data_IF_345428771734
#
_entry.id   IF_345428771734
#
_cell.length_a   1.000
_cell.length_b   1.000
_cell.length_c   1.000
_cell.angle_alpha   90.00
_cell.angle_beta   90.00
_cell.angle_gamma   90.00
#
_symmetry.space_group_name_H-M   'P 1'
#
loop_
_entity.id
_entity.type
_entity.pdbx_description
1 polymer ?
#
# COMPACT_ATOMS: atom_id res chain seq x y z
N UNK A 1 24.25 -3.57 -5.69
CA UNK A 1 23.38 -3.34 -6.46
C UNK A 1 23.06 -1.59 -6.21
N UNK A 2 23.37 -1.04 -7.56
CA UNK A 2 23.27 0.40 -7.70
C UNK A 2 21.36 0.24 -7.63
N UNK A 3 20.90 0.98 -6.98
CA UNK A 3 19.56 1.72 -7.07
C UNK A 3 18.97 2.53 -8.01
N UNK A 4 17.55 1.83 -8.50
CA UNK A 4 17.08 2.48 -9.74
C UNK A 4 16.79 3.84 -9.36
N UNK A 5 16.76 4.85 -9.90
CA UNK A 5 16.17 6.17 -9.99
C UNK A 5 14.24 6.31 -10.23
N UNK A 6 13.91 7.13 -9.62
CA UNK A 6 12.73 7.86 -9.51
C UNK A 6 11.60 7.26 -11.33
N UNK A 7 12.69 7.92 -12.00
CA UNK A 7 12.53 8.37 -13.55
C UNK A 7 12.52 6.72 -13.80
N UNK A 8 13.62 6.01 -13.89
CA UNK A 8 13.96 4.72 -14.00
C UNK A 8 12.91 3.41 -13.77
N UNK A 9 12.22 3.82 -12.26
CA UNK A 9 11.33 3.11 -11.61
C UNK A 9 9.72 3.29 -12.66
N UNK A 10 9.46 4.29 -12.48
CA UNK A 10 8.32 5.34 -13.55
C UNK A 10 8.42 4.58 -15.25
N UNK A 11 9.29 4.37 -15.42
CA UNK A 11 9.76 3.55 -17.57
C UNK A 11 9.18 2.09 -16.81
N UNK A 12 9.81 1.51 -15.95
CA UNK A 12 9.45 0.09 -15.58
C UNK A 12 7.99 -0.08 -15.44
N UNK A 13 6.98 0.79 -15.54
CA UNK A 13 5.63 0.19 -14.83
C UNK A 13 4.97 0.91 -15.96
N UNK A 14 4.47 -0.25 -16.48
CA UNK A 14 3.47 -0.33 -18.33
C UNK A 14 1.82 0.83 -17.70
N UNK A 15 2.31 1.28 -18.86
CA UNK A 15 0.33 2.00 -19.05
C UNK A 15 -0.22 1.33 -20.08
N UNK A 16 -1.38 0.91 -19.51
CA UNK A 16 -2.51 0.48 -20.27
C UNK A 16 -3.40 1.47 -20.42
N UNK A 17 -3.53 1.75 -21.77
CA UNK A 17 -5.12 2.85 -21.97
C UNK A 17 -6.08 2.04 -21.67
N UNK A 18 -7.36 2.94 -21.33
CA UNK A 18 -8.59 2.10 -21.70
C UNK A 18 -8.63 0.89 -20.68
N UNK A 19 -7.96 0.67 -19.60
CA UNK A 19 -8.45 -0.15 -19.11
C UNK A 19 -9.14 0.08 -17.52
N UNK A 20 -9.98 -0.60 -16.95
CA UNK A 20 -11.09 -1.59 -17.42
C UNK A 20 -11.97 -1.08 -18.01
N UNK A 21 -12.08 0.17 -18.07
CA UNK A 21 -12.90 1.21 -19.11
C UNK A 21 -12.38 2.52 -19.91
N UNK A 22 -12.79 2.79 -20.68
CA UNK A 22 -12.14 3.81 -21.51
C UNK A 22 -12.26 4.97 -20.99
N UNK A 23 -10.95 6.02 -20.59
CA UNK A 23 -10.62 6.95 -19.99
C UNK A 23 -9.64 6.50 -18.48
N UNK A 24 -9.69 5.23 -18.73
CA UNK A 24 -8.76 5.41 -17.46
C UNK A 24 -7.47 4.65 -17.99
N UNK A 25 -6.09 5.19 -17.56
CA UNK A 25 -4.80 4.49 -17.56
C UNK A 25 -4.63 3.82 -16.79
N UNK A 26 -4.90 2.68 -16.95
CA UNK A 26 -4.15 1.57 -15.95
C UNK A 26 -2.71 1.34 -16.00
N UNK A 27 -2.39 1.70 -14.64
CA UNK A 27 -0.56 1.40 -14.09
C UNK A 27 -0.38 0.03 -14.00
N UNK A 28 0.01 -0.56 -14.61
CA UNK A 28 0.60 -2.03 -14.31
C UNK A 28 2.34 -2.27 -13.69
N UNK A 29 2.07 -2.07 -13.00
CA UNK A 29 2.96 -3.04 -11.70
C UNK A 29 3.99 -4.04 -12.17
N UNK A 30 3.17 -4.90 -12.87
CA UNK A 30 3.70 -5.96 -13.15
C UNK A 30 4.85 -6.44 -14.07
N UNK A 31 5.26 -5.28 -15.04
CA UNK A 31 6.17 -5.41 -15.54
C UNK A 31 7.57 -4.73 -14.79
N UNK A 32 7.56 -4.11 -13.35
CA UNK A 32 8.25 -3.55 -12.55
C UNK A 32 8.69 -4.82 -11.82
N UNK A 33 7.86 -5.39 -11.38
CA UNK A 33 8.24 -6.78 -10.40
C UNK A 33 8.61 -7.73 -11.20
N UNK A 34 9.01 -7.65 -11.95
CA UNK A 34 9.16 -9.54 -12.69
C UNK A 34 10.54 -8.59 -13.06
N UNK A 35 10.98 -7.45 -12.92
CA UNK A 35 12.64 -7.31 -12.89
C UNK A 35 13.04 -7.33 -11.75
N UNK A 36 13.83 -8.00 -11.49
CA UNK A 36 14.70 -7.92 -9.86
C UNK A 36 15.30 -7.15 -9.48
N UNK A 37 16.01 -6.27 -10.35
CA UNK A 37 16.81 -4.68 -10.65
C UNK A 37 15.66 -3.43 -9.52
N UNK A 38 14.76 -3.66 -10.74
CA UNK A 38 13.39 -2.79 -10.11
C UNK A 38 12.73 -3.12 -8.74
N UNK A 39 12.39 -4.43 -8.70
CA UNK A 39 12.04 -4.72 -7.43
C UNK A 39 12.63 -4.39 -5.88
N UNK A 40 13.81 -4.97 -6.62
CA UNK A 40 14.92 -4.64 -5.06
C UNK A 40 14.93 -3.31 -4.82
N UNK A 41 14.87 -2.11 -5.76
CA UNK A 41 14.88 -0.91 -5.72
C UNK A 41 13.87 -0.10 -5.20
N UNK A 42 12.67 -0.73 -5.51
CA UNK A 42 11.41 -0.47 -4.65
C UNK A 42 11.21 -0.68 -3.07
N UNK A 43 11.86 -2.25 -3.08
CA UNK A 43 11.85 -2.40 -1.73
C UNK A 43 13.06 -2.09 -0.30
N UNK A 44 14.07 -1.16 -1.18
CA UNK A 44 15.43 -0.52 -0.68
C UNK A 44 14.86 0.66 -0.43
N UNK A 45 14.10 0.95 -1.64
CA UNK A 45 13.83 2.61 -1.25
C UNK A 45 12.44 3.07 -0.36
N UNK A 46 11.77 2.01 -0.29
CA UNK A 46 10.60 2.25 0.68
C UNK A 46 10.98 1.62 1.89
N UNK A 47 12.08 0.59 2.37
CA UNK A 47 12.40 0.59 3.75
C UNK A 47 13.34 1.31 4.07
N UNK A 48 14.52 2.11 3.53
CA UNK A 48 15.30 3.55 3.95
C UNK A 48 15.00 4.10 5.30
N UNK A 49 13.77 4.73 4.76
CA UNK A 49 13.48 5.53 6.14
C UNK A 49 13.17 4.87 7.64
N UNK A 50 12.75 3.47 7.20
CA UNK A 50 12.37 2.54 8.39
C UNK A 50 13.55 1.66 9.18
N UNK A 51 14.36 1.58 8.46
CA UNK A 51 15.85 0.52 8.90
C UNK A 51 15.60 0.72 10.25
N UNK A 52 15.74 1.73 11.15
CA UNK A 52 16.14 1.98 12.36
C UNK A 52 15.00 2.13 13.75
N UNK A 53 13.53 2.42 12.67
CA UNK A 53 12.31 2.50 13.22
C UNK A 53 11.92 1.66 14.59
N UNK A 54 12.18 0.50 14.11
CA UNK A 54 11.65 -0.40 15.09
C UNK A 54 10.44 -1.02 14.38
N UNK A 55 9.99 -1.27 13.40
CA UNK A 55 8.65 -1.05 13.02
C UNK A 55 8.14 -2.29 12.99
N UNK A 56 7.04 -2.75 14.05
CA UNK A 56 6.28 -4.32 14.40
C UNK A 56 5.72 -4.93 13.48
N UNK A 57 5.11 -4.05 12.49
CA UNK A 57 4.43 -5.03 11.38
C UNK A 57 4.39 -4.13 10.47
N UNK A 58 3.99 -4.90 9.01
CA UNK A 58 3.68 -4.10 7.51
C UNK A 58 2.49 -4.74 7.62
N UNK A 59 1.47 -3.64 7.01
CA UNK A 59 0.21 -3.97 6.51
C UNK A 59 0.12 -3.91 5.17
N UNK A 60 -0.42 -5.25 4.45
CA UNK A 60 -0.69 -5.10 2.88
C UNK A 60 -1.87 -5.25 2.41
N UNK A 61 -2.30 -4.64 1.31
CA UNK A 61 -3.94 -4.67 0.67
C UNK A 61 -3.40 -5.92 -0.04
N UNK A 62 -4.76 -6.73 -0.37
CA UNK A 62 -4.98 -7.69 -1.40
C UNK A 62 -5.52 -6.90 -2.92
N UNK A 63 -4.69 -7.56 -3.87
CA UNK A 63 -3.48 -8.15 -3.70
C UNK A 63 -2.18 -8.19 -3.78
N UNK A 64 -1.72 -6.99 -4.60
CA UNK A 64 -0.47 -6.66 -4.66
C UNK A 64 0.09 -5.83 -3.92
N UNK A 65 -0.49 -5.28 -2.73
CA UNK A 65 0.54 -5.02 -1.60
C UNK A 65 1.14 -5.87 -0.53
N UNK A 66 0.29 -6.99 -1.00
CA UNK A 66 0.88 -8.51 -0.10
C UNK A 66 2.66 -8.98 -0.87
N UNK A 67 2.86 -8.48 -1.96
CA UNK A 67 4.11 -8.86 -2.56
C UNK A 67 4.98 -7.46 -2.30
N UNK A 68 4.72 -6.71 -1.98
CA UNK A 68 5.26 -5.11 -1.86
C UNK A 68 5.30 -5.64 0.28
N UNK A 69 4.98 -5.95 0.57
CA UNK A 69 4.40 -5.91 1.91
C UNK A 69 5.21 -7.24 2.32
N UNK A 70 5.35 -8.21 2.00
CA UNK A 70 6.19 -9.70 2.35
C UNK A 70 7.35 -9.06 2.44
N UNK A 71 7.66 -8.29 1.13
CA UNK A 71 9.14 -7.82 1.02
C UNK A 71 9.45 -6.77 1.69
N UNK A 72 9.01 -6.03 2.43
CA UNK A 72 9.13 -4.61 2.99
C UNK A 72 9.54 -5.32 4.50
N UNK A 73 8.36 -6.19 5.15
CA UNK A 73 8.56 -7.18 6.20
C UNK A 73 9.24 -7.58 6.41
N UNK A 74 10.23 -8.51 5.34
CA UNK A 74 10.85 -9.15 5.66
C UNK A 74 12.68 -8.51 5.93
N UNK A 75 12.54 -7.63 4.63
CA UNK A 75 13.78 -6.16 4.49
C UNK A 75 13.88 -5.55 6.04
N UNK A 76 12.82 -5.43 6.77
CA UNK A 76 12.92 -4.59 8.01
C UNK A 76 12.78 -5.52 9.85
N UNK A 77 13.09 -6.83 9.37
CA UNK A 77 12.73 -7.73 10.32
C UNK A 77 11.55 -7.65 11.02
N UNK A 78 9.90 -6.84 10.44
CA UNK A 78 8.59 -7.22 10.72
C UNK A 78 7.99 -7.84 10.73
N UNK A 79 6.91 -8.39 11.17
CA UNK A 79 5.74 -9.27 10.63
C UNK A 79 4.81 -8.48 9.68
N UNK A 80 4.20 -9.75 8.99
CA UNK A 80 3.39 -8.78 8.31
C UNK A 80 2.23 -9.95 8.36
N UNK A 81 0.82 -8.42 7.94
CA UNK A 81 -0.36 -8.30 8.28
C UNK A 81 -1.06 -8.31 6.85
N UNK A 82 -1.82 -9.57 6.69
CA UNK A 82 -2.84 -9.18 5.61
C UNK A 82 -4.08 -8.52 6.03
N UNK A 83 -4.80 -7.69 4.70
CA UNK A 83 -6.20 -6.80 4.76
C UNK A 83 -6.13 -7.49 3.57
N UNK A 84 -7.37 -7.70 3.90
CA UNK A 84 -8.28 -8.72 2.48
C UNK A 84 -10.04 -8.03 1.99
N UNK A 85 -10.17 -8.23 1.30
CA UNK A 85 -11.86 -8.27 0.89
C UNK A 85 -12.64 -9.10 1.89
N UNK A 86 -13.87 -8.67 2.75
CA UNK A 86 -14.69 -9.63 3.12
C UNK A 86 -14.67 -11.30 2.49
N UNK A 87 -14.73 -11.99 3.98
CA UNK A 87 -14.86 -13.27 3.85
C UNK A 87 -13.87 -14.28 3.01
N UNK A 88 -12.51 -13.64 3.21
CA UNK A 88 -11.58 -13.87 2.80
C UNK A 88 -10.68 -14.68 3.69
N UNK A 89 -10.59 -14.12 4.79
CA UNK A 89 -9.74 -14.70 6.62
C UNK A 89 -10.96 -15.64 7.11
N UNK A 90 -9.78 -16.81 7.80
CA UNK A 90 -10.57 -18.15 7.90
C UNK A 90 -11.21 -17.69 9.24
N UNK A 91 -10.19 -17.01 10.37
CA UNK A 91 -10.26 -16.77 11.90
C UNK A 91 -11.15 -15.68 11.79
N UNK A 92 -11.46 -15.25 13.53
CA UNK A 92 -12.22 -13.89 14.08
C UNK A 92 -11.23 -12.91 13.20
N UNK A 93 -12.38 -11.97 12.57
CA UNK A 93 -12.44 -10.65 12.07
C UNK A 93 -12.28 -9.18 12.58
N UNK A 94 -11.66 -8.47 12.36
CA UNK A 94 -12.63 -6.88 12.45
C UNK A 94 -12.77 -6.51 10.92
N UNK A 95 -13.97 -6.29 10.71
CA UNK A 95 -14.11 -5.26 9.56
C UNK A 95 -14.60 -3.77 9.23
N UNK A 96 -14.64 -3.14 7.97
CA UNK A 96 -14.93 -1.66 8.12
C UNK A 96 -15.47 -1.62 6.64
N UNK A 97 -16.28 -0.89 6.47
CA UNK A 97 -16.42 -0.55 4.67
C UNK A 97 -16.09 0.75 4.33
N UNK A 98 -15.50 0.84 3.39
CA UNK A 98 -14.56 1.98 2.57
C UNK A 98 -15.40 2.03 1.18
N UNK A 99 -15.19 3.48 1.12
CA UNK A 99 -15.42 3.88 -0.14
C UNK A 99 -14.71 3.22 -1.24
N UNK A 100 -15.36 2.42 -2.43
CA UNK A 100 -14.81 2.68 -3.61
C UNK A 100 -15.05 3.74 -4.56
N UNK A 101 -14.50 3.99 -5.47
CA UNK A 101 -15.08 5.12 -6.98
C UNK A 101 -16.36 4.82 -7.23
N UNK A 102 -16.96 3.22 -7.38
CA UNK A 102 -18.13 2.57 -7.37
C UNK A 102 -18.64 2.11 -6.90
N UNK A 103 -19.31 2.63 -5.43
CA UNK A 103 -19.69 1.89 -4.47
C UNK A 103 -18.76 1.89 -2.95
N UNK A 104 -19.59 1.05 -2.34
CA UNK A 104 -18.92 0.75 -1.32
C UNK A 104 -18.57 -0.80 -1.25
N UNK A 105 -17.07 -1.45 -0.46
CA UNK A 105 -16.83 -2.74 -0.27
C UNK A 105 -16.35 -2.77 1.17
N UNK A 106 -16.22 -3.88 1.77
CA UNK A 106 -15.54 -4.29 2.92
C UNK A 106 -14.60 -4.99 2.64
N UNK A 107 -13.49 -4.25 3.58
CA UNK A 107 -12.11 -5.13 3.79
C UNK A 107 -12.12 -5.68 5.54
N UNK A 108 -11.33 -6.74 5.89
CA UNK A 108 -10.81 -6.86 6.77
C UNK A 108 -9.47 -7.46 7.22
N UNK A 109 -9.26 -7.60 8.13
CA UNK A 109 -8.31 -7.80 9.28
C UNK A 109 -8.32 -9.32 10.48
N UNK A 110 -7.46 -10.46 10.62
CA UNK A 110 -7.43 -10.84 11.83
C UNK A 110 -7.56 -9.93 12.83
N UNK A 111 -8.50 -10.18 14.08
CA UNK A 111 -8.72 -9.37 15.17
C UNK A 111 -7.32 -9.96 16.09
N UNK A 112 -6.67 -10.41 16.00
CA UNK A 112 -5.12 -11.03 16.87
C UNK A 112 -4.03 -10.31 15.76
N UNK A 113 -4.06 -9.32 15.00
CA UNK A 113 -3.47 -9.30 13.75
C UNK A 113 -2.44 -8.46 13.89
N UNK A 114 -3.29 -7.03 15.02
CA UNK A 114 -2.02 -6.29 15.45
C UNK A 114 -2.10 -5.95 16.89
N UNK A 115 -1.69 -5.43 17.93
CA UNK A 115 -1.60 -5.68 19.32
C UNK A 115 -1.87 -3.52 19.30
N UNK A 116 -2.55 -3.30 20.40
CA UNK A 116 -2.81 -2.05 20.92
C UNK A 116 -1.45 -1.32 20.87
N UNK A 117 -0.84 -0.35 20.23
CA UNK A 117 0.16 0.89 20.36
C UNK A 117 1.13 0.41 19.78
N UNK A 118 1.08 -0.49 18.79
CA UNK A 118 2.28 -1.30 17.94
C UNK A 118 2.32 -0.48 16.69
N UNK A 119 3.26 -0.16 16.17
CA UNK A 119 4.11 0.73 15.20
C UNK A 119 3.47 -0.06 14.05
N UNK A 120 3.12 0.49 12.30
CA UNK A 120 2.45 0.05 11.82
C UNK A 120 2.83 0.23 10.31
N UNK A 121 3.34 0.16 9.20
CA UNK A 121 3.55 1.08 7.92
C UNK A 121 2.67 0.45 7.24
N UNK A 122 1.75 0.91 6.50
CA UNK A 122 0.58 0.48 5.59
C UNK A 122 1.49 0.54 4.12
N UNK A 123 1.13 -0.56 3.27
CA UNK A 123 1.68 -0.86 2.36
C UNK A 123 0.69 -1.39 0.89
N UNK A 124 0.70 -0.50 -0.40
CA UNK A 124 -0.08 -0.92 -1.26
C UNK A 124 1.01 -0.69 -2.55
N UNK A 125 0.16 -0.91 -3.86
CA UNK A 125 1.31 -0.59 -4.79
C UNK A 125 0.89 0.66 -5.39
N UNK A 126 -0.31 1.08 -5.31
CA UNK A 126 -0.98 2.76 -6.01
C UNK A 126 -1.90 3.11 -4.88
N UNK A 127 -1.64 4.62 -4.66
CA UNK A 127 -2.93 5.01 -4.33
C UNK A 127 -3.57 5.84 -5.17
N UNK A 128 -4.67 5.89 -5.33
CA UNK A 128 -6.10 7.03 -6.48
C UNK A 128 -6.67 7.70 -5.18
N UNK A 129 -7.71 6.95 -5.37
CA UNK A 129 -8.72 7.97 -4.22
C UNK A 129 -8.23 7.55 -2.88
N UNK A 130 -7.53 7.08 -2.55
CA UNK A 130 -7.30 6.85 -1.00
C UNK A 130 -8.31 6.05 -0.44
N UNK A 131 -9.58 5.94 -0.79
CA UNK A 131 -10.47 5.36 -0.23
C UNK A 131 -9.99 3.67 0.79
N UNK A 132 -9.72 2.85 -0.37
CA UNK A 132 -8.99 1.61 -0.05
C UNK A 132 -7.76 1.68 1.46
N UNK A 133 -7.12 2.27 1.18
CA UNK A 133 -5.95 3.01 2.29
C UNK A 133 -6.78 3.81 3.16
N UNK A 134 -7.38 4.71 3.22
CA UNK A 134 -8.18 5.62 4.23
C UNK A 134 -8.51 4.03 5.23
N UNK A 135 -9.28 2.87 4.91
CA UNK A 135 -10.54 2.22 5.36
C UNK A 135 -8.94 1.20 5.86
N UNK A 136 -8.64 0.70 5.17
CA UNK A 136 -6.85 0.28 5.93
C UNK A 136 -6.64 0.68 7.33
N UNK A 137 -6.16 2.11 6.97
CA UNK A 137 -5.99 2.68 8.85
C UNK A 137 -7.00 2.67 9.69
N UNK A 138 -7.96 2.72 9.22
CA UNK A 138 -9.49 2.77 9.70
C UNK A 138 -9.46 1.51 11.10
N UNK A 139 -9.21 0.38 10.03
CA UNK A 139 -8.88 -0.96 10.13
C UNK A 139 -7.95 -1.06 10.87
N UNK A 140 -6.98 -0.99 11.14
CA UNK A 140 -5.54 -0.84 12.09
C UNK A 140 -5.54 0.20 13.34
N UNK A 141 -5.92 1.14 13.25
CA UNK A 141 -6.58 2.02 13.93
C UNK A 141 -7.44 1.41 15.41
N UNK A 142 -8.41 0.43 14.71
CA UNK A 142 -9.72 0.03 15.71
C UNK A 142 -9.22 -1.13 16.42
N UNK A 143 -8.05 -1.34 16.17
CA UNK A 143 -7.45 -2.29 17.20
C UNK A 143 -6.30 -1.63 17.93
N UNK A 144 -6.13 -0.39 18.22
CA UNK A 144 -4.94 0.56 18.84
C UNK A 144 -3.84 0.69 17.58
N UNK A 145 -3.47 0.32 17.08
CA UNK A 145 -1.89 0.32 16.42
C UNK A 145 -2.04 1.60 15.75
N UNK A 146 -0.73 1.73 15.95
CA UNK A 146 -0.38 3.48 15.42
C UNK A 146 0.01 3.09 13.73
N UNK A 147 -0.53 4.02 12.78
CA UNK A 147 0.08 3.95 11.59
C UNK A 147 0.89 5.15 11.53
N UNK A 148 2.39 4.87 11.14
CA UNK A 148 3.23 5.69 10.95
C UNK A 148 3.64 6.28 9.79
N UNK A 149 2.80 5.28 8.56
CA UNK A 149 2.97 5.80 7.35
C UNK A 149 2.41 5.06 6.35
N UNK A 150 1.53 5.25 5.31
CA UNK A 150 1.14 4.65 3.98
C UNK A 150 2.38 4.98 2.86
N UNK A 151 2.58 3.59 2.74
CA UNK A 151 3.95 3.36 1.77
C UNK A 151 3.36 2.68 0.12
N UNK A 152 3.75 3.70 -0.87
CA UNK A 152 3.26 2.95 -2.31
C UNK A 152 4.05 3.17 -3.37
N UNK A 153 4.29 2.08 -4.85
CA UNK A 153 5.20 2.86 -5.84
C UNK A 153 4.81 3.90 -6.04
N UNK A 154 3.02 4.25 -6.78
CA UNK A 154 2.51 4.54 -7.41
C UNK A 154 1.56 5.57 -7.02
N UNK A 155 1.63 7.15 -6.81
CA UNK A 155 0.66 7.92 -6.23
C UNK A 155 0.09 8.86 -7.79
N UNK A 156 -0.89 8.87 -7.69
CA UNK A 156 -2.37 9.28 -8.83
C UNK A 156 -2.37 10.69 -7.87
N UNK A 157 -1.44 12.07 -8.05
CA UNK A 157 -2.19 13.13 -7.16
C UNK A 157 -3.35 13.57 -7.33
N UNK A 158 -3.58 13.71 -8.92
CA UNK A 158 -4.98 14.67 -9.49
C UNK A 158 -6.37 13.75 -8.83
N UNK A 159 -6.18 12.38 -8.51
CA UNK A 159 -7.21 12.24 -7.61
C UNK A 159 -7.18 12.03 -5.94
N UNK A 160 -6.38 12.53 -5.18
CA UNK A 160 -6.21 13.27 -4.32
C UNK A 160 -6.10 12.36 -2.63
N UNK A 161 -6.06 11.08 -3.10
CA UNK A 161 -5.76 9.72 -2.15
C UNK A 161 -4.78 10.41 -1.34
N UNK A 162 -3.22 10.55 -1.53
CA UNK A 162 -2.43 11.28 -0.40
C UNK A 162 -2.75 12.00 0.19
N UNK A 163 -3.35 13.55 -0.28
CA UNK A 163 -3.78 14.61 1.28
C UNK A 163 -5.10 14.06 1.52
N UNK A 164 -5.94 12.73 1.49
CA UNK A 164 -7.02 12.46 2.23
C UNK A 164 -6.18 11.79 3.03
N UNK A 165 -4.93 10.57 2.92
CA UNK A 165 -4.41 9.97 4.25
C UNK A 165 -3.41 10.87 5.00
N UNK A 166 -3.19 11.85 4.66
CA UNK A 166 -2.41 13.28 5.05
C UNK A 166 -3.46 13.55 6.04
N UNK A 167 -4.83 14.35 5.75
CA UNK A 167 -5.97 14.70 6.73
C UNK A 167 -5.87 13.51 7.63
N UNK A 168 -6.20 12.53 7.72
CA UNK A 168 -5.68 11.26 8.81
C UNK A 168 -5.01 11.09 9.58
N UNK A 169 -4.00 11.86 9.16
CA UNK A 169 -2.25 12.29 10.08
C UNK A 169 -1.72 10.80 10.37
N UNK A 170 -1.78 10.53 8.52
CA UNK A 170 -0.64 9.36 8.12
C UNK A 170 -0.09 10.04 6.82
N UNK A 171 1.31 10.07 7.35
CA UNK A 171 1.97 10.62 5.96
C UNK A 171 2.03 9.44 5.18
N UNK A 172 1.86 10.07 4.11
CA UNK A 172 2.57 9.40 2.30
C UNK A 172 3.36 9.33 1.87
N UNK A 173 4.09 7.90 1.67
CA UNK A 173 5.30 7.92 0.42
C UNK A 173 5.04 6.98 -0.90
N UNK A 174 5.24 7.53 -1.95
CA UNK A 174 5.62 7.37 -3.35
C UNK A 174 6.60 7.52 -3.75
N UNK A 175 6.96 6.10 -4.25
CA UNK A 175 7.64 6.59 -5.38
C UNK A 175 8.22 7.18 -6.46
N UNK A 176 7.14 7.22 -7.49
CA UNK A 176 6.60 7.89 -8.41
C UNK A 176 5.75 8.52 -8.81
N UNK A 177 5.05 9.35 -9.13
CA UNK A 177 3.57 10.07 -9.67
C UNK A 177 3.64 9.50 -11.28
N UNK A 178 2.44 9.52 -11.65
CA UNK A 178 1.66 9.69 -12.70
C UNK A 178 0.59 10.63 -12.38
N UNK A 179 0.01 11.81 -14.02
CA UNK A 179 -0.74 12.64 -13.40
C UNK A 179 -2.12 11.85 -14.77
N UNK A 180 -3.09 12.84 -14.02
CA UNK A 180 -4.63 12.19 -14.65
C UNK A 180 -4.90 10.89 -13.78
N UNK A 181 -5.74 9.94 -14.29
CA UNK A 181 -6.18 8.89 -13.87
C UNK A 181 -6.87 8.03 -14.92
#
# INVERSE_FOLDING_TARGET
>A
MELLTPAELRAAIRTIADYPKPGVQFRDITTLLRDGRAFHSVVELLARPWLTAGVNRIAGVEARGFILGGALAERLGAGFVPIRKKGKLPHATVRVAYSLEYGLDEMEMHRDAVGAGEDIILVDDLIATGGTAAGAVQLLRSLGARVLAACFIVDLPDLGGAVKLEALGVPVTALVSFPGH
#
